data_IF_023841445460
#
_entry.id   IF_023841445460
#
_cell.length_a   1.000
_cell.length_b   1.000
_cell.length_c   1.000
_cell.angle_alpha   90.00
_cell.angle_beta   90.00
_cell.angle_gamma   90.00
#
_symmetry.space_group_name_H-M   'P 1'
#
loop_
_entity.id
_entity.type
_entity.pdbx_description
1 polymer ?
#
# COMPACT_ATOMS: atom_id res chain seq x y z
N UNK A 1 19.17 9.94 -28.30
CA UNK A 1 20.26 11.42 -27.69
C UNK A 1 21.16 10.34 -27.35
N UNK A 2 22.31 11.63 -26.37
CA UNK A 2 23.62 10.75 -25.37
C UNK A 2 22.76 10.61 -24.01
N UNK A 3 23.50 9.59 -23.20
CA UNK A 3 22.62 9.67 -21.59
C UNK A 3 23.58 10.60 -20.89
N UNK A 4 22.39 11.52 -20.36
CA UNK A 4 22.67 12.10 -19.23
C UNK A 4 24.39 11.49 -18.39
N UNK A 5 25.24 12.70 -18.24
CA UNK A 5 26.51 12.34 -17.91
C UNK A 5 26.36 11.72 -15.99
N UNK A 6 25.36 12.80 -15.65
CA UNK A 6 25.01 12.40 -14.27
C UNK A 6 24.52 11.50 -14.25
N UNK A 7 23.66 10.86 -14.98
CA UNK A 7 22.40 9.86 -14.79
C UNK A 7 23.68 8.30 -15.05
N UNK A 8 24.49 7.91 -15.40
CA UNK A 8 26.12 6.85 -15.82
C UNK A 8 26.32 7.10 -14.48
N UNK A 9 26.90 8.46 -13.84
CA UNK A 9 27.17 8.38 -12.77
C UNK A 9 26.97 8.19 -11.41
N UNK A 10 25.64 8.52 -11.68
CA UNK A 10 24.82 8.15 -10.27
C UNK A 10 24.44 6.38 -10.34
N UNK A 11 24.02 6.14 -11.51
CA UNK A 11 23.99 4.22 -11.59
C UNK A 11 25.62 3.41 -11.29
N UNK A 12 26.61 4.13 -12.03
CA UNK A 12 27.72 3.30 -11.66
C UNK A 12 28.23 3.99 -10.34
N UNK A 13 27.86 4.70 -9.38
CA UNK A 13 28.12 4.56 -8.13
C UNK A 13 27.18 3.84 -7.17
N UNK A 14 25.80 3.65 -8.03
CA UNK A 14 25.10 2.69 -7.00
C UNK A 14 25.03 0.90 -7.29
N UNK A 15 26.06 1.03 -8.47
CA UNK A 15 26.42 0.11 -8.98
C UNK A 15 25.16 -1.22 -9.93
N UNK A 16 24.55 -0.06 -10.71
CA UNK A 16 23.47 -0.34 -11.53
C UNK A 16 23.36 0.23 -13.00
N UNK A 17 24.79 0.12 -13.17
CA UNK A 17 25.36 0.82 -14.74
C UNK A 17 24.36 0.09 -16.30
N UNK A 18 24.17 -1.37 -16.03
CA UNK A 18 23.53 -2.36 -16.38
C UNK A 18 22.69 -1.63 -16.60
N UNK A 19 21.39 -1.13 -16.04
CA UNK A 19 20.02 -0.20 -16.92
C UNK A 19 20.09 0.34 -17.78
N UNK A 20 21.54 0.88 -18.65
CA UNK A 20 21.54 1.44 -20.00
C UNK A 20 22.37 0.37 -21.23
N UNK A 21 22.04 -1.14 -20.87
CA UNK A 21 22.81 -1.71 -21.57
C UNK A 21 22.62 -1.86 -22.96
N UNK A 22 21.07 -1.51 -23.44
CA UNK A 22 20.16 -1.20 -24.24
C UNK A 22 19.69 0.04 -24.97
N UNK A 23 20.46 1.30 -24.30
CA UNK A 23 20.20 2.47 -24.67
C UNK A 23 20.16 2.92 -25.96
N UNK A 24 20.94 2.68 -26.81
CA UNK A 24 21.29 2.76 -28.55
C UNK A 24 20.75 2.10 -29.30
N UNK A 25 19.44 1.49 -28.62
CA UNK A 25 18.66 0.62 -29.42
C UNK A 25 17.26 1.32 -28.72
N UNK A 26 16.83 2.19 -28.19
CA UNK A 26 15.67 2.88 -27.81
C UNK A 26 15.69 4.12 -29.09
N UNK A 27 14.06 4.17 -28.91
CA UNK A 27 13.97 5.37 -29.20
C UNK A 27 13.46 6.37 -28.42
N UNK A 28 12.49 7.44 -28.57
CA UNK A 28 13.00 8.62 -27.96
C UNK A 28 11.83 8.41 -26.54
N UNK A 29 10.87 7.83 -26.92
CA UNK A 29 9.62 7.45 -26.02
C UNK A 29 10.19 6.77 -25.01
N UNK A 30 10.84 5.50 -25.53
CA UNK A 30 11.56 4.44 -24.47
C UNK A 30 12.65 4.65 -23.69
N UNK A 31 13.38 5.79 -24.37
CA UNK A 31 13.90 6.61 -23.54
C UNK A 31 13.53 7.41 -22.22
N UNK A 32 12.76 7.74 -22.57
CA UNK A 32 11.83 8.63 -21.66
C UNK A 32 11.54 7.79 -20.01
N UNK A 33 10.63 6.71 -21.01
CA UNK A 33 10.34 5.73 -19.84
C UNK A 33 11.19 5.45 -19.01
N UNK A 34 12.12 4.80 -19.48
CA UNK A 34 13.80 4.11 -18.88
C UNK A 34 14.09 5.58 -17.26
N UNK A 35 14.51 6.66 -18.41
CA UNK A 35 14.76 7.84 -17.49
C UNK A 35 13.80 8.30 -16.71
N UNK A 36 12.75 8.22 -16.75
CA UNK A 36 11.72 8.29 -15.58
C UNK A 36 11.83 7.18 -14.58
N UNK A 37 11.76 6.25 -14.63
CA UNK A 37 11.80 4.48 -13.68
C UNK A 37 13.49 5.20 -12.77
N UNK A 38 14.19 5.45 -13.78
CA UNK A 38 15.66 5.35 -13.19
C UNK A 38 15.63 6.53 -12.09
N UNK A 39 14.87 8.00 -12.68
CA UNK A 39 14.63 8.58 -11.66
C UNK A 39 13.98 8.62 -10.12
N UNK A 40 12.81 8.12 -10.09
CA UNK A 40 12.13 7.83 -9.02
C UNK A 40 13.14 6.64 -7.99
N UNK A 41 13.72 5.80 -8.45
CA UNK A 41 14.38 4.97 -7.61
C UNK A 41 15.33 5.90 -6.59
N UNK A 42 14.96 5.51 -5.22
CA UNK A 42 16.19 5.39 -4.53
C UNK A 42 17.23 4.69 -4.43
N UNK A 43 18.31 4.67 -5.18
CA UNK A 43 19.09 3.49 -5.32
C UNK A 43 20.28 3.38 -3.83
N UNK A 44 20.41 4.61 -3.05
CA UNK A 44 21.12 4.45 -1.73
C UNK A 44 20.39 3.69 -1.07
N UNK A 45 18.49 3.58 -0.72
CA UNK A 45 17.89 2.70 0.02
C UNK A 45 18.02 1.32 -0.62
N UNK A 46 17.68 1.35 -1.95
CA UNK A 46 18.10 -0.11 -2.78
C UNK A 46 18.52 -1.12 -2.19
N UNK A 47 19.87 -0.10 -1.99
CA UNK A 47 21.63 -0.83 -1.93
C UNK A 47 21.61 -1.39 0.20
N UNK A 48 21.24 -0.43 0.38
CA UNK A 48 21.00 -0.58 2.09
C UNK A 48 20.46 -2.08 2.27
N UNK A 49 19.11 -1.85 1.92
CA UNK A 49 17.90 -2.57 2.36
C UNK A 49 18.47 -4.24 1.45
N UNK A 50 18.87 -4.16 0.70
CA UNK A 50 19.83 -5.38 0.22
C UNK A 50 21.13 -5.87 0.87
N UNK A 51 21.67 -5.02 0.84
CA UNK A 51 23.01 -5.26 2.07
C UNK A 51 22.62 -5.80 3.40
N UNK A 52 21.75 -4.94 4.08
CA UNK A 52 20.73 -5.54 5.29
C UNK A 52 20.49 -7.00 5.04
N UNK A 53 19.36 -7.31 4.42
CA UNK A 53 19.13 -8.82 4.09
C UNK A 53 19.81 -9.70 3.55
N UNK A 54 20.77 -9.14 2.72
CA UNK A 54 22.42 -10.40 2.32
C UNK A 54 22.78 -10.48 3.72
N UNK A 55 23.19 -9.72 4.80
CA UNK A 55 24.49 -9.81 6.01
C UNK A 55 22.93 -10.88 6.70
N UNK A 56 21.73 -10.61 6.95
CA UNK A 56 21.12 -11.09 7.71
C UNK A 56 20.83 -12.72 7.33
N UNK A 57 20.90 -13.15 5.71
CA UNK A 57 20.72 -14.80 5.25
C UNK A 57 22.44 -15.13 5.72
N UNK A 58 23.14 -14.73 5.26
CA UNK A 58 24.81 -15.05 5.59
C UNK A 58 24.72 -15.42 7.03
N UNK A 59 24.40 -14.86 8.05
CA UNK A 59 24.65 -15.15 9.11
C UNK A 59 23.85 -16.35 9.69
N UNK A 60 22.76 -16.34 8.96
CA UNK A 60 21.97 -18.33 9.46
C UNK A 60 22.91 -19.23 8.90
N UNK A 61 23.52 -19.13 7.79
CA UNK A 61 24.80 -20.04 6.79
C UNK A 61 25.84 -20.37 7.74
N UNK A 62 26.62 -19.28 8.76
CA UNK A 62 27.73 -19.15 8.68
C UNK A 62 28.20 -19.24 11.06
N UNK A 63 26.54 -19.34 11.43
CA UNK A 63 26.78 -19.81 12.41
C UNK A 63 26.54 -21.20 12.89
N UNK A 64 26.80 -22.50 12.05
CA UNK A 64 26.91 -23.74 12.46
C UNK A 64 27.71 -24.23 13.66
N UNK A 65 28.91 -23.03 13.84
CA UNK A 65 29.76 -23.51 15.00
C UNK A 65 29.56 -22.31 15.66
N UNK A 66 28.59 -22.23 16.50
CA UNK A 66 28.93 -21.37 17.43
C UNK A 66 27.89 -21.28 18.71
N UNK A 67 28.53 -21.73 20.21
CA UNK A 67 27.58 -22.72 21.40
C UNK A 67 27.46 -21.45 21.58
N UNK A 68 26.87 -20.49 21.10
CA UNK A 68 26.18 -19.42 21.57
C UNK A 68 24.71 -19.27 21.38
N UNK A 69 23.99 -19.69 22.07
CA UNK A 69 22.18 -19.74 22.04
C UNK A 69 22.04 -18.15 22.35
N UNK A 70 22.22 -17.69 21.21
CA UNK A 70 21.61 -16.23 21.20
C UNK A 70 19.44 -16.74 21.71
N UNK A 71 19.17 -16.74 22.64
CA UNK A 71 17.85 -17.05 22.73
C UNK A 71 17.29 -16.69 21.26
N UNK A 72 16.09 -17.49 20.67
CA UNK A 72 15.43 -16.76 19.17
C UNK A 72 14.42 -16.46 20.02
N UNK A 73 14.08 -15.18 19.00
CA UNK A 73 12.97 -14.18 19.67
C UNK A 73 11.91 -15.26 19.77
N UNK A 74 11.89 -16.13 19.17
CA UNK A 74 10.73 -17.21 19.58
C UNK A 74 10.80 -17.68 20.65
N UNK A 75 11.41 -17.56 21.29
CA UNK A 75 11.70 -18.90 22.72
C UNK A 75 11.45 -17.35 23.70
N UNK A 76 11.36 -16.17 23.49
CA UNK A 76 11.14 -15.24 24.09
C UNK A 76 9.74 -14.53 24.41
N UNK A 77 9.07 -15.05 23.11
CA UNK A 77 7.54 -14.68 23.04
C UNK A 77 6.55 -14.63 23.81
N UNK A 78 5.99 -13.60 24.62
CA UNK A 78 5.04 -13.98 25.28
C UNK A 78 3.10 -13.30 24.39
N UNK A 79 2.20 -14.02 25.32
CA UNK A 79 1.43 -13.65 24.68
C UNK A 79 0.79 -11.74 25.28
N UNK A 80 0.52 -11.00 23.97
CA UNK A 80 0.03 -9.87 24.83
C UNK A 80 -0.73 -9.60 25.83
N UNK A 81 -0.50 -8.68 26.81
CA UNK A 81 -1.15 -8.57 28.03
C UNK A 81 -2.52 -8.30 28.32
N UNK A 82 -3.55 -8.87 28.91
CA UNK A 82 -5.11 -8.95 28.92
C UNK A 82 -5.45 -7.00 29.41
N UNK A 83 -4.28 -6.33 29.68
CA UNK A 83 -5.03 -5.11 30.33
C UNK A 83 -4.97 -3.63 28.74
N UNK A 84 -4.22 -4.55 27.87
CA UNK A 84 -4.98 -4.27 26.09
C UNK A 84 -5.32 -4.94 25.76
N UNK A 85 -5.68 -6.01 25.88
CA UNK A 85 -7.13 -7.01 24.89
C UNK A 85 -8.53 -6.92 25.36
N UNK A 86 -9.13 -7.26 24.66
CA UNK A 86 -10.16 -6.99 24.55
C UNK A 86 -11.26 -7.98 23.42
N UNK A 87 -12.17 -8.70 24.43
CA UNK A 87 -12.65 -9.81 23.18
C UNK A 87 -14.16 -9.38 23.34
N UNK A 88 -15.10 -9.31 22.18
CA UNK A 88 -16.52 -9.11 21.98
C UNK A 88 -17.30 -10.07 23.00
N UNK A 89 -16.78 -11.36 22.68
CA UNK A 89 -17.59 -12.14 23.63
C UNK A 89 -17.68 -12.70 25.15
N UNK A 90 -16.91 -11.48 25.66
CA UNK A 90 -16.48 -11.39 26.97
C UNK A 90 -16.66 -10.15 27.94
N UNK A 91 -17.06 -9.24 26.52
CA UNK A 91 -17.54 -7.38 27.22
C UNK A 91 -18.82 -7.91 27.60
N UNK A 92 -19.47 -7.27 28.27
CA UNK A 92 -20.69 -7.09 28.66
C UNK A 92 -21.06 -6.24 27.68
N UNK A 93 -22.51 -6.07 27.43
CA UNK A 93 -23.74 -5.45 26.62
C UNK A 93 -23.41 -3.94 26.74
N UNK A 94 -23.34 -3.36 27.80
CA UNK A 94 -23.64 -2.23 28.69
C UNK A 94 -22.57 -1.80 27.67
N UNK A 95 -20.95 -2.28 27.98
CA UNK A 95 -19.48 -1.82 27.60
C UNK A 95 -19.68 -1.75 26.18
N UNK A 96 -20.23 -2.60 25.45
CA UNK A 96 -20.19 -2.56 23.95
C UNK A 96 -21.03 -1.69 23.55
N UNK A 97 -21.96 -1.57 23.86
CA UNK A 97 -23.32 -0.25 24.13
C UNK A 97 -22.19 1.23 23.59
N UNK A 98 -21.40 1.53 25.02
CA UNK A 98 -20.93 1.82 25.73
C UNK A 98 -19.94 2.94 24.60
N UNK A 99 -19.12 1.62 23.68
CA UNK A 99 -17.83 1.51 23.01
C UNK A 99 -18.57 1.80 21.17
N UNK A 100 -19.67 1.05 21.39
CA UNK A 100 -20.42 2.00 20.15
C UNK A 100 -20.89 3.76 20.17
N UNK A 101 -21.54 3.88 21.64
CA UNK A 101 -21.91 5.12 21.46
C UNK A 101 -20.82 6.32 21.47
N UNK A 102 -19.42 5.80 21.74
CA UNK A 102 -18.41 6.70 21.96
C UNK A 102 -17.94 6.63 20.29
N UNK A 103 -17.53 5.71 18.98
CA UNK A 103 -17.37 5.14 17.94
C UNK A 103 -18.43 6.64 17.34
N UNK A 104 -19.95 5.93 17.44
CA UNK A 104 -20.82 7.23 16.64
C UNK A 104 -20.37 8.76 17.10
N UNK A 105 -19.99 8.96 18.49
CA UNK A 105 -19.68 10.05 18.64
C UNK A 105 -18.91 10.70 18.08
N UNK A 106 -17.62 10.06 17.69
CA UNK A 106 -16.75 10.23 17.11
C UNK A 106 -16.40 10.56 15.70
N UNK A 107 -17.61 9.49 15.14
CA UNK A 107 -17.88 9.86 13.48
C UNK A 107 -18.78 11.20 13.30
N UNK A 108 -20.11 11.51 14.26
CA UNK A 108 -20.51 12.45 14.17
C UNK A 108 -19.90 14.22 14.44
N UNK A 109 -18.84 13.73 14.85
CA UNK A 109 -17.63 14.80 15.63
C UNK A 109 -16.65 14.62 14.19
N UNK A 110 -16.95 14.12 12.78
CA UNK A 110 -15.65 14.21 11.94
C UNK A 110 -14.41 13.69 12.51
N UNK A 111 -14.31 13.27 13.47
CA UNK A 111 -13.02 12.57 13.56
C UNK A 111 -12.58 10.89 13.70
N UNK A 112 -12.71 10.79 12.95
CA UNK A 112 -12.67 9.50 11.71
C UNK A 112 -12.75 8.91 10.58
N UNK A 113 -11.72 8.33 10.04
CA UNK A 113 -11.90 8.55 8.70
C UNK A 113 -10.99 6.68 8.42
N UNK A 114 -11.24 6.51 7.06
CA UNK A 114 -11.03 4.98 6.77
C UNK A 114 -10.11 5.36 5.90
N UNK A 115 -9.47 4.34 6.03
CA UNK A 115 -7.75 3.85 4.85
C UNK A 115 -8.27 2.45 4.29
N UNK A 116 -8.12 2.56 3.05
CA UNK A 116 -8.09 0.94 2.44
C UNK A 116 -6.79 0.73 1.83
N UNK A 117 -6.78 -0.60 2.16
CA UNK A 117 -5.31 -0.33 1.04
C UNK A 117 -6.15 -1.28 0.15
N UNK A 118 -5.63 -1.18 -1.44
CA UNK A 118 -6.20 -1.66 -2.44
C UNK A 118 -4.95 -1.79 -3.94
N UNK A 119 -3.38 -1.58 -3.44
CA UNK A 119 -2.79 -1.94 -4.35
C UNK A 119 -2.58 -2.65 -5.08
N UNK A 120 -3.26 -3.86 -4.65
CA UNK A 120 -3.40 -5.26 -5.40
C UNK A 120 -4.47 -5.28 -6.51
N UNK A 121 -3.72 -6.01 -7.69
CA UNK A 121 -4.55 -6.27 -8.98
C UNK A 121 -5.68 -7.69 -8.22
N UNK A 122 -6.32 -8.21 -8.84
CA UNK A 122 -7.07 -9.15 -8.58
C UNK A 122 -6.30 -10.70 -8.92
N UNK A 123 -4.99 -10.76 -9.74
CA UNK A 123 -4.88 -11.68 -10.63
C UNK A 123 -4.74 -13.40 -9.67
N UNK A 124 -4.61 -13.44 -8.71
CA UNK A 124 -4.98 -14.54 -8.05
C UNK A 124 -6.17 -15.16 -8.45
N UNK A 125 -7.29 -14.12 -8.37
CA UNK A 125 -8.58 -14.41 -8.23
C UNK A 125 -9.16 -14.44 -9.98
N UNK A 126 -8.07 -14.29 -10.72
CA UNK A 126 -7.91 -14.87 -12.26
C UNK A 126 -8.39 -13.86 -13.05
N UNK A 127 -8.67 -12.44 -12.62
CA UNK A 127 -9.18 -11.12 -12.78
C UNK A 127 -7.85 -9.94 -13.21
N UNK A 128 -8.11 -9.10 -14.39
CA UNK A 128 -7.23 -8.54 -14.81
C UNK A 128 -7.36 -6.72 -14.06
N UNK A 129 -8.41 -6.49 -13.36
CA UNK A 129 -9.06 -5.42 -12.47
C UNK A 129 -8.71 -5.43 -10.91
N UNK A 130 -8.86 -4.47 -10.55
CA UNK A 130 -8.62 -4.56 -9.56
C UNK A 130 -9.40 -5.06 -8.28
N UNK A 131 -8.67 -5.45 -7.16
CA UNK A 131 -9.39 -6.83 -6.35
C UNK A 131 -11.08 -6.44 -5.78
N UNK A 132 -10.99 -4.54 -5.46
CA UNK A 132 -12.01 -4.23 -5.19
C UNK A 132 -13.77 -4.07 -6.05
N UNK A 133 -13.17 -4.34 -7.48
CA UNK A 133 -14.18 -4.66 -8.28
C UNK A 133 -14.70 -6.23 -8.54
N UNK A 134 -14.14 -6.69 -7.47
CA UNK A 134 -14.50 -8.10 -7.53
C UNK A 134 -16.15 -7.97 -6.98
N UNK A 135 -16.86 -9.21 -7.90
CA UNK A 135 -18.44 -9.17 -7.83
C UNK A 135 -18.28 -10.80 -6.97
N UNK A 136 -18.45 -10.90 -5.59
CA UNK A 136 -18.28 -12.99 -4.81
C UNK A 136 -19.44 -13.12 -5.28
N UNK A 137 -20.52 -12.90 -6.17
CA UNK A 137 -21.59 -13.58 -6.68
C UNK A 137 -22.65 -13.83 -5.50
N UNK A 138 -23.07 -12.32 -4.77
CA UNK A 138 -23.79 -12.44 -3.58
C UNK A 138 -25.47 -12.05 -4.88
N UNK A 139 -26.68 -11.91 -4.54
CA UNK A 139 -27.80 -11.94 -5.16
C UNK A 139 -27.69 -10.34 -5.84
N UNK A 140 -27.66 -9.65 -4.79
CA UNK A 140 -27.04 -8.01 -5.10
C UNK A 140 -26.57 -7.61 -6.38
N UNK A 141 -25.19 -8.41 -6.81
CA UNK A 141 -24.20 -8.43 -7.39
C UNK A 141 -23.07 -7.14 -7.06
N UNK A 142 -23.59 -6.97 -5.56
CA UNK A 142 -22.60 -5.66 -5.09
C UNK A 142 -20.75 -6.06 -5.22
N UNK A 143 -20.20 -5.35 -5.75
CA UNK A 143 -18.40 -5.78 -5.54
C UNK A 143 -18.38 -5.37 -3.91
N UNK A 144 -16.85 -5.79 -3.55
CA UNK A 144 -16.38 -5.23 -3.04
C UNK A 144 -16.12 -4.09 -1.95
N UNK A 145 -16.02 -2.80 -3.03
CA UNK A 145 -16.25 -1.46 -2.99
C UNK A 145 -17.33 -0.98 -3.13
N UNK A 146 -18.60 -1.74 -3.62
CA UNK A 146 -19.64 -1.23 -3.15
C UNK A 146 -19.72 -1.35 -1.65
N UNK A 147 -19.91 -2.57 -1.08
CA UNK A 147 -20.20 -3.42 -0.07
C UNK A 147 -19.75 -2.26 0.93
N UNK A 148 -18.07 -2.00 0.59
CA UNK A 148 -17.72 -1.01 1.62
C UNK A 148 -17.85 0.78 1.65
N UNK A 149 -18.42 1.42 0.70
CA UNK A 149 -18.70 2.47 0.17
C UNK A 149 -20.07 2.43 0.84
N UNK A 150 -21.18 1.41 0.95
CA UNK A 150 -22.37 1.18 1.62
C UNK A 150 -21.97 1.46 3.29
N UNK A 151 -21.35 0.38 3.26
CA UNK A 151 -21.19 0.62 5.04
C UNK A 151 -21.18 1.90 5.79
N UNK A 152 -19.59 2.54 4.73
CA UNK A 152 -19.71 3.81 5.40
C UNK A 152 -20.65 5.04 5.58
N UNK A 153 -21.57 5.02 4.22
CA UNK A 153 -22.57 5.82 4.42
C UNK A 153 -23.70 5.86 5.50
N UNK A 154 -23.90 3.80 5.66
CA UNK A 154 -24.92 3.70 6.50
C UNK A 154 -23.95 4.18 7.96
N UNK A 155 -23.05 4.11 8.29
CA UNK A 155 -22.13 4.75 9.55
C UNK A 155 -22.43 6.36 9.75
N UNK A 156 -22.63 7.00 8.63
CA UNK A 156 -22.58 8.39 8.59
C UNK A 156 -24.03 8.62 9.00
N UNK A 157 -25.09 7.85 8.46
CA UNK A 157 -26.23 7.88 9.00
C UNK A 157 -27.35 7.85 10.15
N UNK A 158 -26.13 6.73 10.55
CA UNK A 158 -26.13 5.84 12.00
C UNK A 158 -25.67 7.28 13.42
N UNK A 159 -24.82 8.04 12.59
CA UNK A 159 -24.29 9.04 13.51
C UNK A 159 -25.46 10.20 13.50
N UNK A 160 -25.38 10.64 12.31
CA UNK A 160 -26.55 11.49 12.13
C UNK A 160 -27.92 11.45 12.65
N UNK A 161 -28.27 9.81 12.83
CA UNK A 161 -29.52 10.04 13.54
C UNK A 161 -29.53 10.01 15.12
N UNK A 162 -28.57 9.50 15.31
CA UNK A 162 -28.44 9.01 17.07
C UNK A 162 -27.34 10.70 17.96
N UNK A 163 -27.14 11.43 17.27
CA UNK A 163 -26.78 12.88 17.41
C UNK A 163 -27.20 13.69 16.76
N UNK A 164 -28.32 13.86 16.32
CA UNK A 164 -29.14 14.45 15.55
C UNK A 164 -28.86 15.87 14.91
N UNK A 165 -27.62 15.28 13.73
CA UNK A 165 -27.07 15.76 12.93
C UNK A 165 -27.16 15.40 11.71
N UNK A 166 -26.40 16.44 10.57
CA UNK A 166 -26.83 15.68 8.88
C UNK A 166 -25.03 16.20 8.46
N UNK A 167 -24.25 16.22 8.99
CA UNK A 167 -23.00 16.42 8.59
C UNK A 167 -21.49 15.49 9.02
N UNK A 168 -22.54 14.37 9.20
CA UNK A 168 -21.27 13.19 9.39
C UNK A 168 -20.65 12.66 8.07
N UNK A 169 -19.43 13.04 8.13
CA UNK A 169 -18.78 12.38 7.34
C UNK A 169 -17.46 11.69 7.51
N UNK A 170 -17.23 10.55 6.89
CA UNK A 170 -15.86 9.73 6.95
C UNK A 170 -15.31 9.50 5.83
N UNK A 171 -13.83 10.34 5.81
CA UNK A 171 -13.13 10.02 4.80
C UNK A 171 -12.81 9.17 4.44
N UNK A 172 -12.63 8.95 3.28
CA UNK A 172 -12.07 7.28 2.37
C UNK A 172 -10.87 7.40 1.52
N UNK A 173 -9.97 7.46 2.10
CA UNK A 173 -8.91 7.04 1.64
C UNK A 173 -8.17 5.84 0.94
N UNK A 174 -7.81 5.76 0.04
CA UNK A 174 -7.99 4.65 -0.68
C UNK A 174 -6.83 4.45 -1.53
N UNK A 175 -6.12 3.55 -0.87
CA UNK A 175 -4.17 3.47 -1.63
C UNK A 175 -3.94 2.51 -2.40
N UNK A 176 -4.26 2.80 -3.50
CA UNK A 176 -4.02 2.30 -4.97
C UNK A 176 -2.78 1.48 -5.57
N UNK A 177 -2.01 0.90 -6.68
CA UNK A 177 -0.91 1.20 -6.98
C UNK A 177 -1.09 2.18 -8.59
N UNK A 178 -0.11 1.90 -9.69
CA UNK A 178 0.54 2.46 -11.15
C UNK A 178 -0.79 2.31 -11.55
N UNK A 179 -0.68 0.51 -11.07
CA UNK A 179 -1.50 -0.46 -12.03
C UNK A 179 -3.29 -0.45 -11.96
N UNK A 180 -3.44 -0.25 -10.64
CA UNK A 180 -5.41 -0.06 -10.46
C UNK A 180 -5.68 1.36 -9.83
N UNK A 181 -4.82 2.53 -9.88
CA UNK A 181 -5.81 4.01 -10.08
C UNK A 181 -6.37 4.26 -10.80
N UNK A 182 -6.01 3.97 -12.28
CA UNK A 182 -6.67 4.66 -13.11
C UNK A 182 -8.29 4.19 -13.24
N UNK A 183 -8.14 2.18 -13.32
CA UNK A 183 -9.03 1.42 -13.12
C UNK A 183 -10.12 2.00 -11.94
N UNK A 184 -9.57 1.78 -10.85
CA UNK A 184 -10.71 2.07 -9.36
C UNK A 184 -11.10 3.48 -9.52
N UNK A 185 -10.54 4.22 -10.33
CA UNK A 185 -10.92 5.89 -10.03
C UNK A 185 -12.07 5.99 -11.23
N UNK A 186 -12.37 5.14 -12.03
CA UNK A 186 -13.09 5.18 -13.63
C UNK A 186 -14.08 4.71 -12.71
N UNK A 187 -13.58 3.19 -12.08
CA UNK A 187 -14.75 2.05 -11.26
C UNK A 187 -15.80 3.47 -10.31
N UNK A 188 -15.09 3.95 -9.65
CA UNK A 188 -15.93 4.92 -8.29
C UNK A 188 -16.82 5.88 -9.23
N UNK A 189 -16.31 6.43 -10.28
CA UNK A 189 -17.06 7.54 -11.20
C UNK A 189 -17.95 6.71 -11.76
N UNK A 190 -17.90 6.11 -12.23
CA UNK A 190 -18.98 5.49 -13.20
C UNK A 190 -19.70 4.82 -12.69
N UNK A 191 -20.34 4.28 -11.03
CA UNK A 191 -20.90 3.79 -9.84
C UNK A 191 -21.70 4.93 -9.28
N UNK A 192 -21.15 6.32 -9.55
CA UNK A 192 -21.48 7.67 -8.85
C UNK A 192 -21.05 7.45 -7.45
N UNK A 193 -20.15 6.95 -7.03
CA UNK A 193 -19.48 7.19 -5.91
C UNK A 193 -20.17 6.17 -4.39
N UNK A 194 -20.94 5.08 -5.56
CA UNK A 194 -21.72 4.84 -4.19
C UNK A 194 -22.86 5.64 -3.63
N UNK A 195 -23.35 6.24 -3.92
CA UNK A 195 -23.66 7.95 -3.19
C UNK A 195 -23.14 8.09 -2.29
N UNK A 196 -21.64 7.97 -2.00
CA UNK A 196 -20.97 8.96 -1.08
C UNK A 196 -20.67 10.16 -1.99
N UNK A 197 -20.50 11.77 -1.08
CA UNK A 197 -19.84 12.37 -1.76
C UNK A 197 -18.74 12.39 -1.98
N UNK A 198 -18.13 12.58 -3.45
CA UNK A 198 -16.88 12.48 -4.12
C UNK A 198 -15.88 13.24 -3.50
N UNK A 199 -15.85 14.68 -3.11
CA UNK A 199 -14.84 15.02 -2.11
C UNK A 199 -14.48 14.60 -0.76
N UNK A 200 -14.95 13.39 -0.27
CA UNK A 200 -14.23 12.85 0.57
C UNK A 200 -14.03 11.45 0.23
N UNK A 201 -14.03 11.30 -1.10
CA UNK A 201 -12.91 9.92 -1.43
C UNK A 201 -11.71 10.17 -2.19
N UNK A 202 -10.59 10.40 -1.42
CA UNK A 202 -9.10 10.63 -1.53
C UNK A 202 -8.41 8.89 -2.14
N UNK A 203 -8.34 9.08 -3.51
CA UNK A 203 -7.33 7.89 -3.88
C UNK A 203 -5.81 9.00 -3.89
N UNK A 204 -4.96 7.34 -3.67
CA UNK A 204 -3.57 8.06 -3.75
C UNK A 204 -2.84 7.18 -3.50
N UNK A 205 -1.50 6.51 -4.32
CA UNK A 205 -0.73 6.12 -5.06
C UNK A 205 0.33 5.13 -3.70
N UNK A 206 -0.26 4.44 -3.78
CA UNK A 206 1.52 4.02 -3.09
C UNK A 206 3.00 3.65 -3.77
N UNK A 207 4.17 3.43 -3.31
CA UNK A 207 5.36 3.23 -4.22
C UNK A 207 5.80 2.12 -4.14
N UNK A 208 6.06 1.92 -5.33
CA UNK A 208 6.68 0.73 -6.28
C UNK A 208 8.39 0.33 -5.72
N UNK A 209 8.87 -0.37 -5.25
CA UNK A 209 10.27 -1.00 -5.30
C UNK A 209 10.78 -1.73 -6.64
N UNK A 210 11.82 -1.66 -6.96
CA UNK A 210 12.54 -2.54 -8.26
C UNK A 210 13.05 -3.79 -7.67
N UNK A 211 12.63 -4.64 -8.13
CA UNK A 211 13.12 -6.27 -8.20
C UNK A 211 14.19 -6.36 -8.45
N UNK A 212 15.18 -6.87 -7.42
CA UNK A 212 16.48 -7.23 -7.87
C UNK A 212 16.57 -8.59 -7.88
N UNK A 213 18.09 -9.11 -8.86
CA UNK A 213 18.55 -10.12 -8.80
C UNK A 213 19.21 -11.12 -7.40
N UNK A 214 19.70 -12.26 -7.48
CA UNK A 214 20.71 -12.42 -6.07
C UNK A 214 21.94 -11.32 -6.07
N UNK A 215 22.50 -10.68 -7.24
CA UNK A 215 23.45 -10.09 -6.96
C UNK A 215 23.37 -8.64 -6.58
N UNK A 216 22.08 -8.85 -6.29
CA UNK A 216 21.35 -7.03 -5.87
C UNK A 216 21.13 -6.15 -7.17
N UNK A 217 21.22 -6.73 -8.42
CA UNK A 217 21.13 -5.88 -9.46
C UNK A 217 19.39 -5.94 -10.05
N UNK A 218 19.12 -4.29 -10.23
CA UNK A 218 17.75 -4.30 -10.66
C UNK A 218 17.53 -4.75 -12.12
N UNK A 219 16.50 -5.43 -12.17
CA UNK A 219 15.56 -6.47 -13.43
C UNK A 219 15.03 -5.69 -13.97
N UNK A 220 15.11 -6.10 -15.59
CA UNK A 220 14.62 -5.25 -16.46
C UNK A 220 13.13 -6.09 -17.13
N UNK A 221 12.12 -5.31 -17.40
CA UNK A 221 11.09 -6.24 -17.48
C UNK A 221 11.28 -5.90 -19.08
N UNK A 222 11.55 -5.05 -19.66
CA UNK A 222 11.76 -5.03 -21.36
C UNK A 222 13.00 -4.13 -21.19
N UNK A 223 13.95 -3.75 -22.16
CA UNK A 223 15.40 -2.78 -22.89
C UNK A 223 14.88 -1.22 -22.16
N UNK A 224 13.66 -0.57 -21.48
CA UNK A 224 13.47 0.48 -21.26
C UNK A 224 12.54 0.87 -20.16
N UNK A 225 12.61 -0.54 -19.44
CA UNK A 225 11.74 -0.56 -18.18
C UNK A 225 11.96 -1.73 -17.13
N UNK A 226 11.58 -1.26 -15.98
CA UNK A 226 12.54 -1.49 -14.61
C UNK A 226 11.25 -2.68 -14.63
N UNK A 227 11.76 -3.58 -13.80
CA UNK A 227 10.74 -4.52 -13.29
C UNK A 227 10.47 -4.23 -11.69
N UNK A 228 9.42 -3.62 -11.77
CA UNK A 228 8.54 -2.96 -10.23
C UNK A 228 7.81 -4.19 -9.26
N UNK A 229 7.83 -4.15 -8.08
CA UNK A 229 6.63 -4.35 -7.72
C UNK A 229 6.11 -3.67 -6.19
N UNK A 230 5.01 -3.66 -5.81
CA UNK A 230 4.66 -2.95 -5.09
C UNK A 230 5.63 -2.82 -3.57
N UNK A 231 5.58 -1.96 -2.76
CA UNK A 231 6.60 -2.34 -1.61
C UNK A 231 6.17 -2.78 -0.25
N UNK A 232 5.01 -3.90 -0.03
CA UNK A 232 4.24 -3.98 0.65
C UNK A 232 2.99 -3.38 1.07
N UNK A 233 2.51 -3.46 2.25
CA UNK A 233 1.35 -3.23 2.86
C UNK A 233 2.56 -1.44 3.77
N UNK A 234 3.22 -2.19 4.52
CA UNK A 234 4.09 -1.09 5.20
C UNK A 234 4.20 -0.14 4.74
N UNK A 235 4.38 0.09 3.12
CA UNK A 235 4.78 1.46 2.41
C UNK A 235 3.48 2.66 2.26
N UNK A 236 2.61 2.03 2.93
CA UNK A 236 1.46 2.76 3.48
C UNK A 236 1.82 4.58 4.19
N UNK A 237 2.86 4.16 5.35
CA UNK A 237 3.47 5.14 5.79
C UNK A 237 4.01 6.00 5.08
N UNK A 238 5.19 5.60 3.99
CA UNK A 238 5.90 6.83 3.27
C UNK A 238 4.87 7.26 2.00
N UNK A 239 3.60 6.02 1.59
CA UNK A 239 2.95 6.89 0.74
C UNK A 239 1.89 7.91 1.21
N UNK A 240 1.60 8.26 3.02
CA UNK A 240 0.90 8.95 3.81
C UNK A 240 1.22 10.36 3.21
N UNK A 241 2.80 10.28 3.61
CA UNK A 241 3.93 11.48 3.39
C UNK A 241 4.08 12.22 2.35
N UNK A 242 4.61 11.37 1.74
CA UNK A 242 4.86 11.85 -0.12
C UNK A 242 3.46 12.37 -0.91
N UNK A 243 2.45 11.68 -0.44
CA UNK A 243 1.16 11.69 -1.32
C UNK A 243 0.13 13.56 -0.48
N UNK A 244 1.17 13.95 0.66
CA UNK A 244 0.38 14.48 1.76
C UNK A 244 -0.74 14.62 2.04
N UNK A 245 -1.12 13.12 2.43
CA UNK A 245 -2.22 12.54 3.19
C UNK A 245 -2.33 13.14 4.80
N UNK A 246 -0.99 12.95 5.18
CA UNK A 246 -0.61 13.59 6.31
C UNK A 246 0.15 15.16 6.04
N UNK A 247 -0.59 16.31 6.63
CA UNK A 247 -0.16 17.16 6.61
C UNK A 247 1.54 16.84 8.20
N UNK A 248 2.56 17.73 8.01
CA UNK A 248 3.39 17.66 8.84
C UNK A 248 2.94 18.76 10.21
#
# INVERSE_FOLDING_TARGET
MEVNLTIKERLTKANQAHLLAYWSELNNEQQQILLHDINEIDFDRVTKAYNSIKKELLSDTTNSNKEIKEECIDDIMEPVPDTVTGSINETSKEQLERYRQRGLKAIAEGSVCVLLLAGGQGTRLGVDYPKGMYDVGLPSKKTLYQIQGERIRRLEQLANEEFQTTTSIIPWFIMTSEHTQEQTEKYLHTNNYFGLNPNNIILFEQHLLPALDFQGKILLDDKYKLTKAADGNGGLYRALTTNKILNE
#
